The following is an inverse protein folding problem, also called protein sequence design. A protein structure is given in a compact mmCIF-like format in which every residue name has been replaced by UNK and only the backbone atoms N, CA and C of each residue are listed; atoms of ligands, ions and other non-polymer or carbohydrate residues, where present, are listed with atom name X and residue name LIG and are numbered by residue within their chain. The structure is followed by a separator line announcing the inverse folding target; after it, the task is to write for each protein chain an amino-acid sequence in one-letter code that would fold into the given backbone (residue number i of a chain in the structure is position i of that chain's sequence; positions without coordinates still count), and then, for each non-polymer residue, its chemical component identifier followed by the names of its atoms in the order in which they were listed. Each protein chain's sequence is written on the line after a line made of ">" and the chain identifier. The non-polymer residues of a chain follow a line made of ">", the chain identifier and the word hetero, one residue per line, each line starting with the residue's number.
data_IF_415426319007
#
_entry.id   IF_415426319007
#
_cell.length_a   1.000
_cell.length_b   1.000
_cell.length_c   1.000
_cell.angle_alpha   90.00
_cell.angle_beta   90.00
_cell.angle_gamma   90.00
#
_symmetry.space_group_name_H-M   'P 1'
#
loop_
_entity.id
_entity.type
_entity.pdbx_description
1 polymer ?
#
# COMPACT_ATOMS: atom_id res chain seq x y z
N UNK A 1 -14.10 -3.24 -3.79
CA UNK A 1 -14.15 -4.31 -2.72
C UNK A 1 -13.93 -5.72 -2.77
N UNK A 2 -13.16 -6.61 -2.57
CA UNK A 2 -13.04 -8.04 -2.25
C UNK A 2 -13.96 -8.84 -1.54
N UNK A 3 -12.99 -8.47 -0.51
CA UNK A 3 -13.68 -8.95 1.83
C UNK A 3 -13.59 -8.05 2.38
N UNK A 4 -13.52 -8.22 3.59
CA UNK A 4 -13.72 -7.67 4.77
C UNK A 4 -14.70 -5.98 4.65
N UNK A 5 -14.43 -5.10 5.80
CA UNK A 5 -14.25 -3.79 5.62
C UNK A 5 -13.52 -2.87 6.09
N UNK A 6 -12.34 -2.99 6.12
CA UNK A 6 -10.87 -2.69 6.17
C UNK A 6 -11.31 -0.63 6.07
N UNK A 7 -10.38 -0.14 7.61
CA UNK A 7 -10.44 1.14 8.00
C UNK A 7 -9.33 1.70 7.57
N UNK A 8 -9.49 2.61 6.90
CA UNK A 8 -7.62 3.51 6.19
C UNK A 8 -7.60 4.54 6.78
N UNK A 9 -6.52 4.92 7.48
CA UNK A 9 -5.78 6.02 8.17
C UNK A 9 -4.43 6.71 7.15
N UNK A 10 -4.09 7.77 7.23
CA UNK A 10 -3.08 8.22 6.42
C UNK A 10 -3.03 9.98 7.26
N UNK A 11 -1.61 9.95 7.41
CA UNK A 11 -0.99 10.95 8.23
C UNK A 11 0.61 11.61 7.02
N UNK A 12 0.16 12.35 6.53
CA UNK A 12 0.51 13.54 5.32
C UNK A 12 1.22 13.97 6.72
N UNK A 13 2.75 14.00 6.34
CA UNK A 13 3.94 14.63 6.53
C UNK A 13 4.47 15.81 5.65
N UNK A 14 4.06 14.69 4.12
CA UNK A 14 4.78 16.10 3.66
C UNK A 14 3.81 16.06 2.52
N UNK A 15 3.38 17.21 2.07
CA UNK A 15 2.37 17.80 0.36
C UNK A 15 2.92 18.34 -0.26
N UNK A 16 4.06 18.31 -1.27
CA UNK A 16 4.19 19.67 -2.35
C UNK A 16 3.17 19.64 -3.34
N UNK A 17 3.55 20.98 -3.85
CA UNK A 17 2.95 21.22 -5.11
C UNK A 17 4.21 20.52 -6.04
N UNK A 18 3.34 19.59 -7.27
CA UNK A 18 3.70 18.50 -8.35
C UNK A 18 3.67 17.17 -8.02
N UNK A 19 2.97 17.28 -6.80
CA UNK A 19 2.36 15.68 -6.91
C UNK A 19 3.06 14.38 -5.70
N UNK A 20 4.20 15.28 -4.70
CA UNK A 20 4.87 14.52 -4.19
C UNK A 20 4.25 14.38 -2.61
N UNK A 21 3.84 13.38 -2.21
CA UNK A 21 3.17 13.22 -0.78
C UNK A 21 4.73 12.19 -0.38
N UNK A 22 4.28 12.07 1.16
CA UNK A 22 5.45 11.37 2.09
C UNK A 22 4.43 10.89 3.22
N UNK A 23 4.65 10.24 4.42
CA UNK A 23 3.35 9.96 5.53
C UNK A 23 3.52 8.51 5.72
N UNK A 24 2.79 8.48 6.44
CA UNK A 24 2.08 7.15 7.62
C UNK A 24 1.13 7.03 6.98
N UNK A 25 0.48 5.43 6.58
CA UNK A 25 -0.74 4.73 5.94
C UNK A 25 -0.92 3.40 7.52
N UNK A 26 -2.08 3.67 7.23
CA UNK A 26 -2.84 1.99 8.20
C UNK A 26 -3.91 1.77 7.38
N UNK A 27 -3.97 0.60 7.51
CA UNK A 27 -4.91 -0.16 7.34
C UNK A 27 -6.10 -1.22 7.89
N UNK A 28 -6.85 -1.56 8.57
CA UNK A 28 -7.02 -2.95 9.27
C UNK A 28 -7.34 -4.15 8.26
N UNK A 29 -7.57 -5.25 8.72
CA UNK A 29 -7.73 -6.35 7.96
C UNK A 29 -8.86 -5.99 6.81
N UNK A 30 -8.79 -6.15 5.63
CA UNK A 30 -9.72 -6.65 3.84
C UNK A 30 -8.79 -6.96 2.50
N UNK A 31 -9.28 -6.61 2.12
CA UNK A 31 -8.99 -7.05 0.68
C UNK A 31 -9.97 -6.19 -0.24
N UNK A 32 -8.50 -5.47 -1.21
CA UNK A 32 -9.51 -4.63 -2.63
C UNK A 32 -8.47 -5.39 -3.47
N UNK A 33 -9.06 -4.55 -4.73
CA UNK A 33 -8.51 -4.31 -6.07
C UNK A 33 -8.01 -2.52 -5.75
N UNK A 34 -6.36 -3.10 -6.26
CA UNK A 34 -5.45 -1.45 -6.19
C UNK A 34 -5.40 -1.62 -7.79
N UNK A 35 -5.11 -0.06 -8.14
CA UNK A 35 -4.40 0.08 -9.18
C UNK A 35 -3.75 1.54 -9.40
N UNK A 36 -2.63 1.51 -9.55
CA UNK A 36 -1.44 2.66 -9.38
C UNK A 36 -1.35 2.94 -10.43
N UNK A 37 -1.93 4.24 -10.82
CA UNK A 37 -1.59 5.09 -12.34
C UNK A 37 0.35 5.99 -11.49
N UNK A 38 0.25 6.32 -10.37
CA UNK A 38 1.49 6.88 -9.51
C UNK A 38 2.47 5.96 -9.36
N UNK A 39 3.57 6.82 -8.78
CA UNK A 39 4.51 5.65 -8.31
C UNK A 39 5.17 6.35 -6.75
N UNK A 40 4.84 4.87 -5.67
CA UNK A 40 4.71 4.93 -4.64
C UNK A 40 5.85 3.93 -4.30
N UNK A 41 6.42 4.46 -3.44
CA UNK A 41 7.75 3.85 -2.34
C UNK A 41 6.65 3.18 -0.95
N UNK A 42 7.26 2.08 -0.21
CA UNK A 42 6.13 1.59 0.67
C UNK A 42 7.38 0.98 1.29
N UNK A 43 7.52 1.23 2.74
CA UNK A 43 7.86 0.67 3.42
C UNK A 43 7.01 -0.20 5.31
N UNK A 44 7.03 -1.08 4.87
CA UNK A 44 6.12 -1.82 6.07
C UNK A 44 6.99 -1.56 7.37
N UNK A 45 6.31 -0.69 8.60
CA UNK A 45 6.30 -1.01 9.62
C UNK A 45 6.15 -1.86 11.09
N UNK A 46 4.76 -2.51 10.46
CA UNK A 46 4.16 -3.01 11.11
C UNK A 46 3.15 -4.06 10.48
N UNK A 47 2.35 -5.00 10.45
CA UNK A 47 1.72 -5.92 10.64
C UNK A 47 1.96 -6.81 9.58
N UNK A 48 1.08 -7.35 8.60
CA UNK A 48 1.62 -8.11 7.42
C UNK A 48 0.29 -8.40 6.44
N UNK A 49 0.90 -7.96 5.06
CA UNK A 49 0.01 -7.71 4.15
C UNK A 49 0.32 -8.58 2.90
N UNK A 50 -0.61 -9.00 1.89
CA UNK A 50 -0.07 -9.66 0.65
C UNK A 50 -0.88 -8.68 -0.42
N UNK A 51 0.38 -8.43 -1.12
CA UNK A 51 -0.11 -8.04 -2.12
C UNK A 51 0.40 -8.92 -3.55
N UNK A 52 -0.50 -8.52 -4.56
CA UNK A 52 -1.03 -9.80 -5.58
C UNK A 52 -0.86 -8.87 -7.29
N UNK A 53 0.02 -8.81 -8.03
CA UNK A 53 -0.41 -8.41 -9.33
C UNK A 53 -1.45 -8.74 -9.87
N UNK A 54 -1.69 -8.92 -11.41
CA UNK A 54 -3.00 -9.25 -11.98
C UNK A 54 -2.07 -10.18 -13.36
N UNK A 55 -2.26 -11.92 -12.63
CA UNK A 55 -1.40 -12.85 -13.49
C UNK A 55 0.16 -13.27 -13.05
N UNK A 56 0.56 -12.24 -11.99
CA UNK A 56 1.85 -12.62 -11.13
C UNK A 56 1.64 -12.90 -9.71
N UNK A 57 2.64 -13.12 -8.99
CA UNK A 57 2.76 -14.25 -8.21
C UNK A 57 2.43 -13.12 -6.68
N UNK A 58 1.69 -13.41 -5.51
CA UNK A 58 1.43 -13.27 -4.60
C UNK A 58 2.57 -12.98 -3.93
N UNK A 59 2.54 -11.65 -3.12
CA UNK A 59 3.96 -11.22 -2.23
C UNK A 59 3.72 -10.71 -1.37
N UNK A 60 4.04 -11.63 -0.14
CA UNK A 60 3.77 -11.56 1.04
C UNK A 60 5.01 -10.55 1.83
N UNK A 61 4.61 -9.21 2.39
CA UNK A 61 4.79 -8.22 2.74
C UNK A 61 5.33 -7.96 4.65
N UNK A 62 6.00 -8.16 5.76
CA UNK A 62 5.77 -7.79 6.77
C UNK A 62 6.46 -6.41 7.37
N UNK A 63 6.99 -6.10 8.75
CA UNK A 63 7.64 -5.22 8.90
C UNK A 63 9.01 -5.32 8.51
N UNK A 64 9.83 -4.55 8.03
CA UNK A 64 11.31 -3.99 7.39
C UNK A 64 10.70 -4.42 6.00
N UNK A 65 10.07 -4.86 5.27
CA UNK A 65 10.10 -4.96 4.20
C UNK A 65 9.66 -4.14 3.54
N UNK A 66 10.66 -3.40 1.82
CA UNK A 66 10.35 -2.12 1.16
C UNK A 66 10.07 -2.57 -0.02
N UNK A 67 9.29 -1.68 -0.87
CA UNK A 67 8.89 -2.03 -2.24
C UNK A 67 8.96 -0.99 -2.51
N UNK A 68 8.46 -0.73 -4.36
CA UNK A 68 7.58 0.36 -5.07
C UNK A 68 6.92 -0.58 -5.80
N UNK A 69 5.72 0.00 -6.19
CA UNK A 69 4.68 -0.04 -7.44
C UNK A 69 4.86 0.87 -7.87
N UNK A 70 4.72 0.48 -9.21
CA UNK A 70 5.16 1.52 -10.32
C UNK A 70 3.87 1.83 -10.99
N UNK A 71 3.66 2.76 -11.95
CA UNK A 71 2.59 3.46 -12.94
C UNK A 71 2.38 2.09 -13.72
N UNK A 72 0.83 1.67 -13.67
CA UNK A 72 0.36 0.72 -14.63
C UNK A 72 0.24 -0.84 -13.75
N UNK A 73 0.40 -1.19 -12.24
CA UNK A 73 0.37 -2.04 -11.50
C UNK A 73 -1.68 -1.91 -10.95
N UNK A 74 -1.86 -3.24 -11.48
CA UNK A 74 -3.27 -4.00 -11.30
C UNK A 74 -3.29 -4.99 -10.49
N UNK A 75 -3.69 -4.87 -9.14
CA UNK A 75 -4.17 -6.57 -8.93
C UNK A 75 -4.92 -6.46 -7.16
N UNK A 76 -4.08 -6.70 -6.16
CA UNK A 76 -5.55 -6.83 -5.13
C UNK A 76 -4.14 -6.48 -3.96
N UNK A 77 -4.69 -6.12 -2.83
CA UNK A 77 -3.88 -5.37 -1.15
C UNK A 77 -5.21 -6.62 -0.60
N UNK A 78 -4.07 -7.25 0.10
CA UNK A 78 -5.09 -7.86 1.36
C UNK A 78 -4.45 -7.63 2.70
N UNK A 79 -4.80 -6.92 3.68
CA UNK A 79 -4.35 -6.64 5.46
C UNK A 79 -4.66 -7.78 5.75
N UNK A 80 -3.64 -8.98 6.10
CA UNK A 80 -3.85 -10.26 6.89
C UNK A 80 -4.02 -9.90 8.54
N UNK A 81 -2.83 -8.70 8.77
CA UNK A 81 -2.95 -8.14 10.52
C UNK A 81 -2.77 -6.55 9.74
N UNK A 82 -3.08 -5.76 11.07
CA UNK A 82 -3.47 -4.62 10.86
C UNK A 82 -1.61 -3.86 10.35
N UNK A 83 -1.87 -3.45 9.29
CA UNK A 83 -0.43 -3.16 8.31
C UNK A 83 -0.41 -1.37 8.87
N UNK A 84 0.77 -1.22 8.83
CA UNK A 84 1.21 0.30 9.13
C UNK A 84 2.34 0.62 7.77
N UNK A 85 2.15 1.40 7.20
CA UNK A 85 3.73 1.56 6.25
C UNK A 85 3.98 2.78 6.16
N UNK A 86 5.52 3.33 5.83
CA UNK A 86 5.77 4.53 5.59
C UNK A 86 5.57 4.83 4.08
N UNK A 87 5.31 5.90 3.50
CA UNK A 87 5.15 5.79 2.07
C UNK A 87 5.93 6.91 1.38
N UNK A 88 5.84 6.84 0.51
CA UNK A 88 6.69 8.27 -0.35
C UNK A 88 5.70 8.03 -1.72
N UNK A 89 4.83 8.75 -2.28
CA UNK A 89 4.09 9.00 -3.48
C UNK A 89 4.46 10.11 -4.59
N UNK A 90 4.91 10.16 -5.93
CA UNK A 90 5.26 10.15 -6.85
C UNK A 90 3.92 10.27 -8.15
N UNK A 91 3.43 11.48 -8.58
CA UNK A 91 2.24 11.56 -9.15
C UNK A 91 3.02 11.66 -10.33
#
# INVERSE_FOLDING_TARGET
>A
MISGDPKFRTWNVEEREGGLYAGIWESTPGKWRIVYDEWEFCHIVSGVSVVTEDGGQARTVKAGDSFVLRPGFKGSWEVLETTRKEYVIKL
#
